data_IF_807670009147
#
_entry.id   IF_807670009147
#
_cell.length_a   1.000
_cell.length_b   1.000
_cell.length_c   1.000
_cell.angle_alpha   90.00
_cell.angle_beta   90.00
_cell.angle_gamma   90.00
#
_symmetry.space_group_name_H-M   'P 1'
#
loop_
_entity.id
_entity.type
_entity.pdbx_description
1 polymer ?
#
# COMPACT_ATOMS: atom_id res chain seq x y z
N UNK A 1 -2.66 -34.34 -7.78
CA UNK A 1 -2.60 -32.50 -7.95
C UNK A 1 -3.06 -32.08 -9.07
N UNK A 2 -4.11 -31.97 -9.43
CA UNK A 2 -4.85 -31.40 -10.47
C UNK A 2 -3.67 -30.03 -10.81
N UNK A 3 -3.09 -30.16 -11.80
CA UNK A 3 -2.39 -28.82 -12.58
C UNK A 3 -3.06 -27.94 -12.90
N UNK A 4 -3.93 -27.11 -12.11
CA UNK A 4 -4.82 -25.62 -12.31
C UNK A 4 -3.86 -24.36 -13.26
N UNK A 5 -4.58 -24.26 -14.67
CA UNK A 5 -4.08 -23.87 -15.12
C UNK A 5 -3.71 -22.46 -14.65
N UNK A 6 -2.51 -21.42 -15.09
CA UNK A 6 -1.80 -20.38 -14.31
C UNK A 6 -2.93 -19.24 -14.78
N UNK A 7 -3.58 -18.58 -12.80
CA UNK A 7 -4.31 -17.47 -13.97
C UNK A 7 -3.45 -16.19 -14.81
N UNK A 8 -3.83 -15.88 -15.74
CA UNK A 8 -2.71 -15.07 -16.71
C UNK A 8 -4.38 -13.43 -16.21
N UNK A 9 -3.11 -12.37 -16.86
CA UNK A 9 -3.90 -11.17 -17.20
C UNK A 9 -2.86 -10.46 -18.73
N UNK A 10 -3.80 -9.33 -19.42
CA UNK A 10 -2.94 -8.42 -20.51
C UNK A 10 -1.80 -7.33 -19.64
N UNK A 11 -0.48 -7.38 -19.75
CA UNK A 11 0.04 -6.49 -19.16
C UNK A 11 -0.17 -5.50 -20.81
N UNK A 12 0.01 -4.17 -20.19
CA UNK A 12 -0.50 -2.58 -20.55
C UNK A 12 0.60 -2.22 -20.83
N UNK A 13 1.91 -2.28 -20.02
CA UNK A 13 3.12 -1.48 -19.27
C UNK A 13 4.03 -2.64 -18.58
N UNK A 14 5.35 -2.51 -19.21
CA UNK A 14 6.14 -1.47 -19.48
C UNK A 14 5.80 -1.67 -22.08
N UNK A 15 6.33 -3.43 -21.69
CA UNK A 15 5.66 -4.04 -22.90
C UNK A 15 4.42 -4.76 -22.98
N UNK A 16 3.33 -4.59 -23.72
CA UNK A 16 2.14 -5.16 -23.78
C UNK A 16 2.37 -6.27 -24.19
N UNK A 17 1.48 -7.40 -23.59
CA UNK A 17 1.67 -8.73 -23.51
C UNK A 17 0.30 -9.82 -22.34
N UNK A 18 0.49 -11.00 -23.04
CA UNK A 18 0.00 -11.90 -22.02
C UNK A 18 0.72 -12.58 -21.11
N UNK A 19 0.71 -12.41 -19.50
CA UNK A 19 1.72 -13.04 -18.64
C UNK A 19 0.62 -13.71 -17.58
N UNK A 20 1.56 -14.71 -16.39
CA UNK A 20 0.92 -15.20 -15.56
C UNK A 20 1.14 -14.15 -13.83
N UNK A 21 -0.10 -14.37 -13.55
CA UNK A 21 0.08 -13.57 -11.99
C UNK A 21 1.21 -13.72 -11.54
N UNK A 22 1.88 -14.51 -11.61
CA UNK A 22 3.49 -15.31 -10.86
C UNK A 22 4.40 -14.06 -11.16
N UNK A 23 4.19 -14.21 -12.75
CA UNK A 23 5.24 -13.76 -13.45
C UNK A 23 5.20 -12.09 -12.75
N UNK A 24 4.22 -11.33 -13.11
CA UNK A 24 3.68 -9.82 -13.29
C UNK A 24 4.33 -9.54 -11.31
N UNK A 25 4.04 -10.30 -10.73
CA UNK A 25 4.10 -9.88 -9.21
C UNK A 25 5.42 -10.76 -8.50
N UNK A 26 6.41 -10.86 -9.43
CA UNK A 26 7.44 -11.69 -9.30
C UNK A 26 8.24 -10.43 -8.15
N UNK A 27 9.01 -10.71 -7.39
CA UNK A 27 9.56 -9.95 -6.26
C UNK A 27 10.91 -10.67 -5.55
N UNK A 28 11.22 -12.03 -6.42
CA UNK A 28 12.44 -12.89 -5.35
C UNK A 28 13.59 -12.45 -5.76
N UNK A 29 13.79 -11.14 -6.49
CA UNK A 29 15.18 -10.05 -6.84
C UNK A 29 15.09 -9.27 -5.46
N UNK A 30 14.39 -9.09 -4.95
CA UNK A 30 14.04 -7.48 -4.01
C UNK A 30 15.18 -8.34 -2.94
N UNK A 31 15.25 -6.95 -2.44
CA UNK A 31 16.61 -7.52 -1.36
C UNK A 31 16.42 -6.48 0.03
N UNK A 32 16.96 -6.27 1.11
CA UNK A 32 16.84 -5.70 2.34
C UNK A 32 17.58 -3.94 1.76
N UNK A 33 16.85 -2.90 2.50
CA UNK A 33 17.43 -1.57 2.10
C UNK A 33 17.72 -1.50 3.44
N UNK A 34 19.71 -1.27 3.21
CA UNK A 34 20.40 -1.19 4.92
C UNK A 34 20.00 -2.11 5.70
N UNK A 35 19.24 -1.86 7.02
CA UNK A 35 19.29 -2.15 8.06
C UNK A 35 17.57 -2.91 8.04
N UNK A 36 16.94 -2.57 6.57
CA UNK A 36 15.41 -3.18 6.57
C UNK A 36 15.27 -4.13 5.48
N UNK A 37 13.84 -4.98 5.59
CA UNK A 37 13.73 -5.48 4.27
C UNK A 37 13.08 -4.11 3.29
N UNK A 38 13.12 -5.12 2.25
CA UNK A 38 12.34 -4.57 1.18
C UNK A 38 10.50 -4.74 1.35
N UNK A 39 9.89 -3.51 1.39
CA UNK A 39 8.56 -3.20 1.88
C UNK A 39 7.82 -2.88 0.65
N UNK A 40 6.95 -4.35 0.34
CA UNK A 40 5.76 -3.96 -0.54
C UNK A 40 4.51 -3.61 -0.07
N UNK A 41 4.21 -3.01 -0.11
CA UNK A 41 2.40 -3.01 0.24
C UNK A 41 1.53 -3.63 -0.89
N UNK A 42 0.42 -4.08 -0.83
CA UNK A 42 -0.70 -4.98 -1.36
C UNK A 42 -1.90 -4.40 -1.44
N UNK A 43 -2.65 -3.78 -2.00
CA UNK A 43 -3.99 -3.24 -1.90
C UNK A 43 -4.63 -3.42 -3.09
N UNK A 44 -6.11 -3.31 -2.74
CA UNK A 44 -7.47 -3.31 -3.90
C UNK A 44 -7.99 -1.49 -2.97
N UNK A 45 -8.84 -1.11 -4.05
CA UNK A 45 -9.80 -0.16 -4.26
C UNK A 45 -10.63 0.29 -5.00
N UNK A 46 -11.67 0.02 -4.82
CA UNK A 46 -12.48 1.02 -5.65
C UNK A 46 -11.61 1.98 -6.94
N UNK A 47 -12.44 2.36 -8.21
CA UNK A 47 -12.08 3.06 -9.31
C UNK A 47 -12.18 4.61 -8.41
N UNK A 48 -13.19 4.91 -7.59
CA UNK A 48 -13.04 6.09 -6.87
C UNK A 48 -12.36 6.34 -5.42
N UNK A 49 -11.58 5.02 -5.50
CA UNK A 49 -10.59 4.74 -3.80
C UNK A 49 -10.65 4.48 -2.62
N UNK A 50 -12.31 3.94 -2.78
CA UNK A 50 -12.59 2.86 -1.93
C UNK A 50 -12.00 1.96 -1.24
N UNK A 51 -11.64 1.45 -0.03
CA UNK A 51 -11.00 0.36 -0.05
C UNK A 51 -12.01 -0.64 0.84
N UNK A 52 -13.30 -0.60 1.02
CA UNK A 52 -14.38 -1.14 1.65
C UNK A 52 -15.69 -0.82 0.52
N UNK A 53 -16.71 -2.14 0.27
CA UNK A 53 -17.74 -2.08 0.01
C UNK A 53 -18.64 -2.51 1.39
N UNK A 54 -19.52 -2.16 1.34
CA UNK A 54 -20.78 -2.27 2.86
C UNK A 54 -19.93 -2.98 4.09
N UNK A 55 -18.72 -1.74 4.21
CA UNK A 55 -17.43 -2.35 4.98
C UNK A 55 -16.90 -3.16 5.21
N UNK A 56 -16.99 -3.99 4.51
CA UNK A 56 -15.70 -5.19 4.22
C UNK A 56 -14.87 -4.80 2.93
N UNK A 57 -13.89 -5.16 2.81
CA UNK A 57 -12.54 -5.69 1.91
C UNK A 57 -12.62 -6.47 1.34
N UNK A 58 -13.58 -7.77 1.26
CA UNK A 58 -13.92 -9.20 1.02
C UNK A 58 -15.18 -8.75 0.11
N UNK A 59 -15.04 -8.25 -1.31
CA UNK A 59 -16.16 -8.35 -2.17
C UNK A 59 -15.94 -7.33 -3.30
N UNK A 60 -14.48 -6.65 -3.04
CA UNK A 60 -13.70 -5.83 -4.03
C UNK A 60 -12.88 -6.31 -4.63
N UNK A 61 -12.62 -7.57 -4.74
CA UNK A 61 -11.48 -7.85 -5.24
C UNK A 61 -12.46 -9.18 -6.45
N UNK A 62 -11.74 -10.01 -7.36
CA UNK A 62 -11.90 -11.24 -7.70
C UNK A 62 -10.94 -12.26 -8.01
N UNK A 63 -11.18 -13.24 -8.72
CA UNK A 63 -9.82 -14.39 -8.98
C UNK A 63 -8.31 -13.77 -9.05
N UNK A 64 -8.43 -13.15 -9.80
CA UNK A 64 -7.07 -12.61 -10.35
C UNK A 64 -6.03 -11.44 -9.36
N UNK A 65 -6.95 -10.56 -8.74
CA UNK A 65 -6.48 -10.57 -7.32
C UNK A 65 -6.24 -11.02 -6.06
N UNK A 66 -6.99 -11.74 -6.29
CA UNK A 66 -6.51 -13.27 -5.02
C UNK A 66 -5.35 -13.65 -5.46
N UNK A 67 -5.55 -14.50 -6.69
CA UNK A 67 -4.22 -14.94 -6.94
C UNK A 67 -3.15 -13.92 -6.80
N UNK A 68 -2.76 -12.66 -6.60
CA UNK A 68 -2.16 -11.66 -6.68
C UNK A 68 -1.77 -12.00 -5.64
N UNK A 69 -2.55 -11.70 -4.52
CA UNK A 69 -2.31 -11.07 -2.71
C UNK A 69 -1.67 -12.49 -2.29
N UNK A 70 -2.73 -13.49 -3.10
CA UNK A 70 -1.87 -15.17 -2.45
C UNK A 70 -0.61 -15.04 -3.12
N UNK A 71 0.27 -14.76 -3.96
CA UNK A 71 1.19 -14.83 -4.50
C UNK A 71 2.16 -14.57 -4.30
N UNK A 72 2.03 -12.64 -3.60
CA UNK A 72 2.83 -11.73 -2.71
C UNK A 72 2.68 -12.12 -1.12
N UNK A 73 1.94 -12.75 -0.53
CA UNK A 73 1.65 -13.33 0.35
C UNK A 73 2.51 -14.76 0.82
N UNK A 74 2.63 -15.23 -0.41
CA UNK A 74 3.53 -16.84 -0.85
C UNK A 74 5.28 -16.07 -0.55
N UNK A 75 5.36 -15.67 -1.47
CA UNK A 75 6.47 -15.04 -1.87
C UNK A 75 7.36 -13.78 -0.80
N UNK A 76 7.22 -13.33 -0.17
CA UNK A 76 7.74 -12.51 0.97
C UNK A 76 8.25 -13.29 2.18
N UNK A 77 8.71 -12.95 2.52
CA UNK A 77 9.86 -13.61 3.78
C UNK A 77 8.99 -13.02 5.58
N UNK A 78 8.43 -11.76 5.29
CA UNK A 78 7.20 -11.57 6.11
C UNK A 78 6.24 -11.17 6.01
N UNK A 79 5.05 -10.80 6.80
CA UNK A 79 3.87 -9.80 6.72
C UNK A 79 4.10 -9.16 7.86
N UNK A 80 3.39 -7.91 7.29
CA UNK A 80 3.34 -6.54 8.67
C UNK A 80 1.94 -6.31 8.64
N UNK A 81 1.13 -6.43 9.48
CA UNK A 81 -0.75 -6.06 9.10
C UNK A 81 -0.74 -5.47 10.77
N UNK A 82 -1.76 -4.13 11.17
CA UNK A 82 -2.63 -3.73 12.03
C UNK A 82 -3.62 -4.52 12.65
N UNK A 83 -3.54 -4.57 14.09
CA UNK A 83 -5.06 -5.52 14.46
C UNK A 83 -6.40 -5.06 14.37
N UNK A 84 -6.43 -3.91 13.89
CA UNK A 84 -8.00 -3.43 13.20
C UNK A 84 -8.02 -4.22 12.06
N UNK A 85 -7.05 -4.28 11.36
CA UNK A 85 -7.45 -5.57 10.22
C UNK A 85 -7.50 -6.86 10.11
N UNK A 86 -6.44 -7.45 11.31
CA UNK A 86 -6.37 -8.56 11.97
C UNK A 86 -8.18 -9.28 12.70
N UNK A 87 -8.75 -8.03 13.69
CA UNK A 87 -10.27 -8.34 14.08
C UNK A 87 -10.96 -8.07 12.71
N UNK A 88 -10.83 -7.34 12.08
CA UNK A 88 -12.12 -7.48 11.02
C UNK A 88 -12.05 -8.75 9.90
N UNK A 89 -11.07 -9.59 9.81
CA UNK A 89 -11.25 -10.21 8.93
C UNK A 89 -11.86 -11.51 10.12
N UNK A 90 -12.35 -12.62 8.58
CA UNK A 90 -13.15 -13.58 9.50
C UNK A 90 -12.48 -14.83 9.68
N UNK A 91 -11.03 -14.63 9.02
CA UNK A 91 -9.93 -15.59 9.77
C UNK A 91 -8.74 -15.32 9.81
N UNK A 92 -7.89 -15.18 10.62
CA UNK A 92 -6.35 -14.61 10.37
C UNK A 92 -5.42 -15.87 10.82
N UNK A 93 -4.30 -16.65 9.73
CA UNK A 93 -3.70 -17.22 10.47
C UNK A 93 -2.49 -16.95 10.59
N UNK A 94 -1.43 -17.83 11.77
CA UNK A 94 -0.31 -17.97 11.47
C UNK A 94 0.58 -18.08 10.49
N UNK A 95 1.75 -17.75 9.97
CA UNK A 95 2.50 -17.89 9.13
C UNK A 95 3.29 -19.27 9.10
N UNK A 96 3.29 -20.09 8.24
CA UNK A 96 4.64 -21.18 8.21
C UNK A 96 5.91 -20.91 8.45
N UNK A 97 6.71 -21.28 8.86
CA UNK A 97 7.88 -21.26 8.79
C UNK A 97 8.89 -21.74 7.77
N UNK A 98 10.15 -20.32 7.64
CA UNK A 98 10.46 -19.81 8.26
C UNK A 98 9.99 -18.05 8.39
N UNK A 99 8.73 -18.20 7.76
CA UNK A 99 8.11 -16.86 7.58
C UNK A 99 7.67 -16.27 9.15
N UNK A 100 7.90 -15.03 8.90
CA UNK A 100 7.15 -14.46 10.92
C UNK A 100 5.92 -13.28 10.04
N UNK A 101 5.05 -13.13 11.47
CA UNK A 101 3.69 -12.33 10.99
C UNK A 101 4.36 -11.45 12.19
N UNK A 102 4.24 -10.17 11.79
CA UNK A 102 4.17 -9.02 12.56
C UNK A 102 2.97 -8.17 12.94
N UNK A 103 2.13 -8.13 13.69
CA UNK A 103 0.84 -7.23 14.27
C UNK A 103 1.38 -6.51 14.70
N UNK A 104 0.84 -4.88 14.47
CA UNK A 104 0.83 -3.76 15.40
C UNK A 104 -0.75 -3.41 15.94
N UNK A 105 -0.03 -3.54 17.35
CA UNK A 105 -0.89 -3.40 18.12
C UNK A 105 -1.12 -2.59 19.49
N UNK A 106 -1.32 -1.46 19.63
CA UNK A 106 -0.92 -0.45 21.09
C UNK A 106 -2.13 -1.28 22.31
N UNK A 107 -3.20 -1.47 21.63
CA UNK A 107 -3.74 -2.05 23.33
C UNK A 107 -3.42 -3.44 23.36
N UNK A 108 -2.73 -4.51 22.41
CA UNK A 108 -2.83 -5.75 22.34
C UNK A 108 -3.97 -6.60 21.93
N UNK A 109 -5.09 -5.53 21.47
CA UNK A 109 -6.16 -6.41 21.38
C UNK A 109 -6.40 -7.04 19.85
N UNK A 110 -6.57 -8.53 19.85
CA UNK A 110 -6.82 -8.92 18.32
C UNK A 110 -8.34 -9.73 17.96
N UNK A 111 -9.23 -9.39 18.76
CA UNK A 111 -9.91 -10.29 18.94
C UNK A 111 -10.48 -11.29 18.98
N UNK A 112 -11.27 -12.28 18.00
CA UNK A 112 -11.85 -13.70 18.23
C UNK A 112 -9.98 -14.17 17.64
N UNK A 113 -9.31 -13.45 16.90
CA UNK A 113 -8.10 -14.15 16.33
C UNK A 113 -6.81 -14.54 17.72
N UNK A 114 -7.06 -13.68 18.99
CA UNK A 114 -5.84 -13.03 19.87
C UNK A 114 -4.95 -14.78 20.44
N UNK A 115 -5.60 -15.78 20.93
CA UNK A 115 -5.39 -16.62 21.11
C UNK A 115 -4.32 -17.92 20.38
N UNK A 116 -4.50 -18.38 19.11
CA UNK A 116 -3.72 -19.16 17.96
C UNK A 116 -2.99 -18.39 17.63
N UNK A 117 -2.95 -16.99 17.10
CA UNK A 117 -1.98 -16.13 16.90
C UNK A 117 -0.91 -15.72 17.98
N UNK A 118 -1.27 -15.48 18.97
CA UNK A 118 -0.34 -15.68 19.69
C UNK A 118 0.35 -16.92 20.37
N UNK A 119 0.02 -18.01 20.29
CA UNK A 119 0.46 -19.29 20.61
C UNK A 119 1.44 -19.79 19.32
N UNK A 120 1.52 -19.14 18.32
CA UNK A 120 2.33 -19.44 17.06
C UNK A 120 4.31 -18.42 17.08
N UNK A 121 4.95 -19.33 16.89
CA UNK A 121 6.39 -19.00 17.54
C UNK A 121 7.12 -17.81 16.28
N UNK A 122 5.95 -18.09 15.30
CA UNK A 122 6.07 -17.35 13.88
C UNK A 122 5.52 -15.45 14.22
N UNK A 123 4.45 -15.87 15.19
CA UNK A 123 3.67 -14.22 15.59
C UNK A 123 4.35 -13.30 16.51
N UNK A 124 4.46 -12.11 15.91
CA UNK A 124 4.90 -11.02 16.83
C UNK A 124 3.63 -9.98 16.90
N UNK A 125 3.56 -9.75 18.01
CA UNK A 125 2.23 -8.25 18.36
C UNK A 125 2.99 -7.53 18.93
N UNK A 126 3.15 -6.30 18.22
CA UNK A 126 4.27 -4.99 18.82
C UNK A 126 3.25 -3.83 18.62
N UNK A 127 4.06 -3.44 19.27
CA UNK A 127 3.90 -1.90 19.05
C UNK A 127 4.95 -0.64 19.29
N UNK A 128 4.96 0.32 18.89
CA UNK A 128 5.91 1.56 18.89
C UNK A 128 6.00 2.49 17.25
N UNK A 129 7.29 2.75 17.18
CA UNK A 129 7.43 3.54 15.96
C UNK A 129 7.40 2.67 15.08
N UNK A 130 7.25 2.76 13.87
CA UNK A 130 7.07 1.65 12.82
C UNK A 130 8.89 1.72 11.53
N UNK A 131 9.47 2.74 12.23
CA UNK A 131 10.55 2.75 11.72
C UNK A 131 11.62 1.66 13.06
N UNK A 132 11.82 1.26 13.80
CA UNK A 132 12.15 0.68 14.61
C UNK A 132 11.41 -1.08 14.58
N UNK A 133 9.87 -1.10 14.34
CA UNK A 133 9.26 -2.38 13.97
C UNK A 133 10.36 -3.06 12.97
N UNK A 134 9.96 -2.12 11.64
CA UNK A 134 10.66 -2.64 10.33
C UNK A 134 11.87 -3.29 10.23
N UNK A 135 12.80 -2.53 11.22
CA UNK A 135 14.35 -3.10 11.42
C UNK A 135 14.60 -4.31 12.02
N UNK A 136 13.64 -4.51 12.97
CA UNK A 136 13.12 -5.95 13.16
C UNK A 136 12.90 -7.20 12.56
N UNK A 137 12.49 -6.74 11.62
CA UNK A 137 11.84 -7.75 10.78
C UNK A 137 13.00 -8.66 10.02
N UNK A 138 13.16 -10.12 10.26
CA UNK A 138 14.10 -10.44 9.49
C UNK A 138 13.58 -11.06 8.00
N UNK A 139 14.58 -11.25 7.34
CA UNK A 139 14.64 -11.55 5.63
C UNK A 139 15.16 -10.57 5.02
N UNK A 140 14.76 -10.41 3.42
CA UNK A 140 14.61 -9.58 2.54
C UNK A 140 13.43 -8.82 1.98
N UNK A 141 12.24 -9.33 2.39
CA UNK A 141 11.06 -8.67 1.76
C UNK A 141 9.81 -8.76 2.85
N UNK A 142 9.18 -7.47 3.15
CA UNK A 142 8.20 -7.95 3.83
C UNK A 142 6.39 -7.47 3.07
N UNK A 143 5.43 -8.18 3.18
CA UNK A 143 4.66 -7.53 2.94
C UNK A 143 3.93 -7.01 4.28
N UNK A 144 3.04 -5.66 3.27
CA UNK A 144 2.15 -4.57 4.04
C UNK A 144 0.98 -4.71 3.84
N UNK A 145 -0.30 -5.31 4.61
CA UNK A 145 -1.19 -5.68 4.25
C UNK A 145 -2.34 -4.78 5.05
N UNK A 146 -1.60 -3.37 5.54
CA UNK A 146 -2.01 -2.35 6.05
C UNK A 146 -3.00 -2.78 7.71
N UNK A 147 -3.70 -1.89 7.35
CA UNK A 147 -5.07 -1.44 7.38
C UNK A 147 -4.42 0.36 6.95
N UNK A 148 -5.48 0.73 6.73
CA UNK A 148 -4.96 2.56 6.11
C UNK A 148 -4.43 2.82 7.12
N UNK A 149 -4.78 3.31 8.64
CA UNK A 149 -4.04 3.75 9.91
C UNK A 149 -2.22 3.85 9.64
N UNK A 150 -2.01 1.83 9.22
CA UNK A 150 -0.63 1.44 9.09
C UNK A 150 0.00 1.88 7.73
N UNK A 151 -0.69 1.21 7.31
CA UNK A 151 -0.39 2.24 5.78
C UNK A 151 0.27 3.72 5.42
N UNK A 152 -0.29 4.65 6.24
CA UNK A 152 -0.34 6.02 6.04
C UNK A 152 0.83 6.31 7.45
N UNK A 153 0.75 5.45 8.37
CA UNK A 153 2.24 5.71 8.78
C UNK A 153 3.87 5.30 8.47
N UNK A 154 3.30 4.05 7.61
CA UNK A 154 4.37 3.25 6.58
C UNK A 154 4.99 4.67 5.17
N UNK A 155 4.12 4.84 4.87
CA UNK A 155 4.31 5.79 3.97
C UNK A 155 4.82 7.42 4.39
N UNK A 156 4.06 7.84 5.56
CA UNK A 156 4.98 9.14 5.81
C UNK A 156 6.07 8.80 6.41
N UNK A 157 6.68 7.77 7.27
CA UNK A 157 7.82 7.52 7.21
C UNK A 157 8.74 6.93 6.58
N UNK A 158 8.01 6.83 5.39
CA UNK A 158 9.19 6.51 3.82
C UNK A 158 9.75 5.55 4.00
N UNK A 159 9.30 4.36 4.64
CA UNK A 159 9.16 2.88 4.83
C UNK A 159 8.79 1.95 3.28
N UNK A 160 8.37 1.99 2.60
CA UNK A 160 7.01 1.52 1.95
C UNK A 160 8.18 1.77 0.06
N UNK A 161 8.53 1.00 -0.40
CA UNK A 161 9.33 0.73 -1.17
C UNK A 161 8.91 0.74 -2.81
N UNK A 162 7.67 -0.26 -2.22
CA UNK A 162 7.19 -0.89 -3.73
C UNK A 162 5.63 -1.13 -3.33
N UNK A 163 4.55 -0.89 -4.29
CA UNK A 163 3.12 -0.39 -4.20
C UNK A 163 2.62 -1.61 -5.30
N UNK A 164 1.76 -2.47 -4.86
CA UNK A 164 1.19 -2.88 -5.70
C UNK A 164 -0.41 -2.58 -5.48
N UNK A 165 -1.43 -1.95 -6.49
CA UNK A 165 -2.42 -1.69 -6.44
C UNK A 165 -3.33 -2.11 -7.11
N UNK A 166 -4.24 -2.71 -7.32
CA UNK A 166 -5.71 -3.34 -7.54
C UNK A 166 -6.70 -2.01 -7.82
N UNK A 167 -6.96 -1.58 -9.08
CA UNK A 167 -8.45 -1.06 -9.08
C UNK A 167 -9.56 -2.34 -9.55
N UNK A 168 -10.20 -2.01 -8.95
CA UNK A 168 -11.71 -2.45 -9.00
C UNK A 168 -12.42 -1.36 -9.96
N UNK A 169 -13.22 -2.02 -10.94
CA UNK A 169 -13.94 -1.27 -12.05
C UNK A 169 -15.66 -1.13 -11.33
N UNK A 170 -15.22 -0.33 -10.02
CA UNK A 170 -16.71 0.17 -9.02
C UNK A 170 -16.39 1.38 -8.76
N UNK A 171 -17.44 2.01 -8.74
CA UNK A 171 -17.47 3.10 -7.69
C UNK A 171 -18.48 2.89 -6.87
N UNK A 172 -18.45 3.48 -5.56
CA UNK A 172 -18.80 3.23 -4.48
C UNK A 172 -19.23 3.99 -3.76
N UNK A 173 -18.92 5.19 -3.86
CA UNK A 173 -19.82 6.41 -3.23
C UNK A 173 -19.89 6.17 -2.02
N UNK A 174 -18.90 6.10 -0.86
CA UNK A 174 -19.00 5.97 0.11
C UNK A 174 -18.42 7.14 1.04
N UNK A 175 -18.28 6.65 2.80
CA UNK A 175 -17.14 7.02 4.09
C UNK A 175 -16.29 6.20 4.18
N UNK A 176 -16.12 5.28 3.01
CA UNK A 176 -15.22 4.25 3.46
C UNK A 176 -13.36 4.79 3.36
N UNK A 177 -13.01 4.44 4.20
CA UNK A 177 -11.21 5.10 4.30
C UNK A 177 -10.16 4.89 2.87
N UNK A 178 -9.82 5.31 2.28
CA UNK A 178 -9.17 5.14 1.20
C UNK A 178 -7.82 4.45 1.85
N UNK A 179 -6.77 3.99 0.71
CA UNK A 179 -5.90 2.65 1.32
C UNK A 179 -4.62 3.27 2.25
N UNK A 180 -4.64 4.65 2.39
CA UNK A 180 -4.39 5.15 3.38
C UNK A 180 -4.80 6.26 4.16
N UNK A 181 -4.41 5.97 6.09
CA UNK A 181 -5.27 7.28 6.38
C UNK A 181 -4.06 7.75 7.24
N UNK A 182 -3.93 9.21 7.62
CA UNK A 182 -2.84 9.47 8.30
C UNK A 182 -2.18 11.15 7.80
N UNK A 183 -1.43 11.50 7.80
CA UNK A 183 -0.44 12.45 7.89
C UNK A 183 -0.13 12.74 6.30
N UNK A 184 0.04 13.60 5.31
CA UNK A 184 0.19 13.42 3.79
C UNK A 184 1.43 12.81 3.93
N UNK A 185 2.35 11.50 3.21
CA UNK A 185 3.21 11.17 2.91
C UNK A 185 4.21 11.87 2.19
N UNK A 186 5.30 11.91 1.96
CA UNK A 186 5.93 12.64 0.93
C UNK A 186 5.48 13.00 -0.60
N UNK A 187 5.67 14.55 -0.65
CA UNK A 187 4.98 14.62 -2.27
C UNK A 187 5.88 14.17 -3.39
N UNK A 188 6.72 13.43 -3.17
CA UNK A 188 7.53 12.82 -4.42
C UNK A 188 6.70 11.60 -5.20
N UNK A 189 6.94 11.91 -6.65
CA UNK A 189 5.49 10.96 -7.62
C UNK A 189 6.49 9.44 -7.59
N UNK A 190 5.43 8.63 -7.36
CA UNK A 190 6.06 7.31 -7.98
C UNK A 190 6.08 6.96 -9.21
N UNK A 191 6.55 6.32 -9.48
CA UNK A 191 7.15 5.78 -11.08
C UNK A 191 6.14 4.40 -11.07
N UNK A 192 5.31 4.36 -12.04
CA UNK A 192 4.66 3.56 -12.41
C UNK A 192 5.69 2.27 -13.50
N UNK A 193 5.59 1.28 -13.06
CA UNK A 193 6.63 0.41 -13.53
C UNK A 193 5.76 -0.77 -14.31
N UNK A 194 4.65 -0.89 -14.20
CA UNK A 194 3.86 -1.78 -14.73
C UNK A 194 2.67 -1.90 -14.25
N UNK A 195 1.48 -1.78 -15.24
CA UNK A 195 -0.01 -1.59 -15.06
C UNK A 195 -0.41 -3.12 -16.05
N UNK A 196 -1.04 -3.61 -15.93
CA UNK A 196 -1.86 -5.25 -16.40
C UNK A 196 -3.26 -4.90 -16.14
N UNK A 197 -4.34 -5.64 -17.21
CA UNK A 197 -5.80 -5.47 -17.11
C UNK A 197 -6.15 -7.08 -17.32
N UNK A 198 -6.92 -7.06 -16.24
CA UNK A 198 -7.73 -8.90 -16.85
C UNK A 198 -8.76 -8.52 -17.56
N UNK A 199 -9.25 -9.90 -17.74
CA UNK A 199 -10.88 -9.82 -18.54
C UNK A 199 -12.15 -9.22 -17.55
N UNK A 200 -12.06 -8.61 -16.61
CA UNK A 200 -13.15 -7.96 -15.70
C UNK A 200 -12.95 -6.87 -15.72
N UNK A 201 -11.58 -6.07 -16.38
CA UNK A 201 -11.90 -4.69 -16.05
C UNK A 201 -11.06 -4.38 -15.15
N UNK A 202 -9.94 -5.33 -14.42
CA UNK A 202 -9.60 -4.61 -13.01
C UNK A 202 -8.07 -4.29 -13.77
N UNK A 203 -7.84 -3.57 -12.93
CA UNK A 203 -6.58 -2.77 -13.17
C UNK A 203 -5.27 -2.80 -11.89
N UNK A 204 -4.38 -3.57 -12.30
CA UNK A 204 -2.81 -4.27 -11.62
C UNK A 204 -1.85 -3.53 -11.72
N UNK A 205 -1.88 -2.09 -11.00
CA UNK A 205 -0.33 -1.36 -11.11
C UNK A 205 0.51 -1.76 -9.93
N UNK A 206 1.36 -1.95 -10.77
CA UNK A 206 2.93 -1.48 -9.86
C UNK A 206 4.04 -0.40 -9.74
N UNK A 207 3.84 -0.16 -8.54
CA UNK A 207 4.69 1.43 -8.21
C UNK A 207 5.42 1.66 -7.26
N UNK A 208 7.16 1.82 -7.47
CA UNK A 208 8.10 1.79 -7.23
C UNK A 208 8.63 2.91 -6.84
N UNK A 209 9.31 3.46 -5.86
CA UNK A 209 9.63 4.59 -5.00
C UNK A 209 10.95 5.41 -5.97
N UNK A 210 10.80 6.36 -6.44
CA UNK A 210 11.89 7.45 -6.91
C UNK A 210 12.79 7.38 -6.09
N UNK A 211 14.20 6.72 -6.00
CA UNK A 211 15.24 6.75 -5.09
C UNK A 211 16.46 7.90 -5.60
N UNK A 212 15.92 8.55 -6.21
CA UNK A 212 16.55 9.34 -7.07
C UNK A 212 16.61 10.58 -7.06
N UNK A 213 15.26 11.15 -6.32
CA UNK A 213 14.65 12.48 -6.45
C UNK A 213 15.12 12.95 -5.50
N UNK A 214 14.85 12.26 -4.16
CA UNK A 214 15.26 12.43 -2.63
C UNK A 214 16.76 13.48 -2.05
N UNK A 215 17.76 13.07 -2.97
CA UNK A 215 18.74 13.62 -3.04
C UNK A 215 18.48 14.71 -3.50
N UNK A 216 18.15 15.77 -4.43
CA UNK A 216 17.84 17.08 -4.81
C UNK A 216 17.02 17.93 -3.34
N UNK A 217 17.86 18.45 -2.35
CA UNK A 217 17.47 19.72 -1.47
C UNK A 217 16.78 20.62 -2.56
N UNK A 218 15.47 20.92 -2.62
CA UNK A 218 14.87 21.57 -3.13
C UNK A 218 15.24 23.04 -2.25
N UNK A 219 16.00 24.45 -2.28
CA UNK A 219 15.94 25.36 -2.00
C UNK A 219 14.62 25.65 -1.95
N UNK A 220 14.40 25.77 -0.40
CA UNK A 220 13.19 26.96 -0.13
C UNK A 220 13.27 28.25 -0.24
N UNK A 221 12.92 28.25 -1.78
CA UNK A 221 13.19 30.54 -1.97
C UNK A 221 11.72 30.74 -1.60
N UNK A 222 11.98 31.75 -1.06
CA UNK A 222 11.56 32.74 0.25
C UNK A 222 10.62 33.73 -0.80
N UNK A 223 9.46 33.32 -0.77
CA UNK A 223 8.58 34.23 -1.24
C UNK A 223 8.60 35.49 -0.78
N UNK A 224 9.04 36.21 -0.60
CA UNK A 224 8.53 37.25 -0.08
C UNK A 224 7.46 38.16 -0.97
N UNK A 225 6.49 38.32 -0.21
CA UNK A 225 4.84 38.41 -0.78
C UNK A 225 5.52 40.07 -1.01
N UNK A 226 5.25 40.68 -2.75
CA UNK A 226 5.15 41.90 -2.57
C UNK A 226 4.12 42.74 -1.92
N UNK A 227 4.20 43.71 -0.87
CA UNK A 227 3.26 44.60 -0.37
C UNK A 227 2.84 45.72 -1.74
N UNK A 228 1.34 45.54 -2.21
CA UNK A 228 0.74 46.16 -3.17
C UNK A 228 0.74 47.64 -2.65
N UNK A 229 1.44 48.69 -3.04
CA UNK A 229 1.03 50.10 -2.86
C UNK A 229 -0.06 50.09 -3.49
N UNK A 230 -0.96 50.55 -2.57
CA UNK A 230 -2.54 51.57 -2.95
C UNK A 230 -1.92 52.70 -3.30
N UNK A 231 -1.80 52.82 -5.06
CA UNK A 231 -2.33 54.37 -5.37
C UNK A 231 -3.61 54.23 -5.55
N UNK A 232 -3.94 55.19 -5.23
CA UNK A 232 -6.06 55.97 -5.31
C UNK A 232 -5.34 56.94 -6.12
N UNK A 233 -6.49 56.95 -7.40
CA UNK A 233 -5.92 58.38 -8.19
C UNK A 233 -8.17 59.18 -7.99
N UNK A 234 -7.80 59.93 -7.21
CA UNK A 234 -8.82 61.27 -6.81
C UNK A 234 -9.44 61.53 -8.95
N UNK A 235 -10.91 61.31 -8.33
CA UNK A 235 -11.74 62.60 -9.16
C UNK A 235 -12.13 62.29 -10.70
N UNK A 236 -13.45 62.99 -11.64
CA UNK A 236 -14.53 62.65 -10.93
C UNK A 236 -15.34 62.89 -12.35
N UNK A 237 -16.84 62.80 -12.50
CA UNK A 237 -17.59 63.03 -13.30
C UNK A 237 -17.79 62.68 -14.49
N UNK A 238 -18.61 62.27 -15.53
CA UNK A 238 -19.81 62.66 -15.65
C UNK A 238 -20.85 61.89 -16.03
N UNK A 239 -21.95 61.91 -15.89
CA UNK A 239 -23.42 61.45 -16.42
C UNK A 239 -23.39 61.11 -17.76
N UNK A 240 -24.14 59.70 -18.36
CA UNK A 240 -25.52 60.13 -18.63
C UNK A 240 -26.05 58.39 -18.38
#
# INVERSE_FOLDING_TARGET
MTDTEPVTMQRLLPEPGKLAVHEAYSIGHRRRVGDRPWVVMCMIASADGALTLDGRAEGLGNATDRAAFLHLHRSTDAVLVGAATVRSGDVYTPLAQPRQLFIVSRSGDLGAHGSHLRAASTTHVVSGDVGDIVRRIPGDTCLLEGGAVLNGQMLAAGLVDEVFLTYAPRFVSSDATRIALGPPASREPWLLTQLCVDDAGFLFARYERDTTLGSRETPLASRETPLASRDTPSGSRSAL
#
